data_IF_762160513313
#
_entry.id   IF_762160513313
#
_cell.length_a   1.000
_cell.length_b   1.000
_cell.length_c   1.000
_cell.angle_alpha   90.00
_cell.angle_beta   90.00
_cell.angle_gamma   90.00
#
_symmetry.space_group_name_H-M   'P 1'
#
loop_
_entity.id
_entity.type
_entity.pdbx_description
1 polymer ?
#
# COMPACT_ATOMS: atom_id res chain seq x y z
N UNK A 1 6.41 7.68 3.65
CA UNK A 1 5.00 7.06 4.28
C UNK A 1 5.38 8.09 6.31
N UNK A 2 4.65 8.70 6.19
CA UNK A 2 4.06 9.10 7.41
C UNK A 2 3.57 8.47 8.64
N UNK A 3 4.67 8.74 9.77
CA UNK A 3 4.19 8.22 10.84
C UNK A 3 3.62 8.81 12.04
N UNK A 4 3.42 9.96 12.16
CA UNK A 4 1.97 10.79 12.66
C UNK A 4 1.17 10.76 12.37
N UNK A 5 0.28 11.61 13.37
CA UNK A 5 -1.31 11.90 13.25
C UNK A 5 -1.51 12.62 11.50
N UNK A 6 -0.43 13.54 11.72
CA UNK A 6 -0.46 14.42 10.48
C UNK A 6 -0.40 13.72 9.34
N UNK A 7 0.78 13.08 9.65
CA UNK A 7 1.42 12.07 8.45
C UNK A 7 0.36 11.19 7.66
N UNK A 8 -0.03 10.31 8.80
CA UNK A 8 -1.02 9.43 8.14
C UNK A 8 -2.47 10.22 7.49
N UNK A 9 -2.94 11.12 7.85
CA UNK A 9 -4.35 12.12 7.37
C UNK A 9 -3.74 12.77 5.97
N UNK A 10 -2.55 12.86 5.87
CA UNK A 10 -1.85 13.57 4.47
C UNK A 10 -1.75 12.24 3.71
N UNK A 11 -1.40 11.47 4.03
CA UNK A 11 -1.32 10.34 3.07
C UNK A 11 -2.49 9.45 2.71
N UNK A 12 -3.72 8.82 3.59
CA UNK A 12 -4.80 9.34 3.27
C UNK A 12 -5.36 9.81 2.05
N UNK A 13 -5.74 11.24 2.17
CA UNK A 13 -5.86 12.09 1.15
C UNK A 13 -5.25 12.17 0.02
N UNK A 14 -3.68 11.82 0.08
CA UNK A 14 -3.45 11.73 -1.78
C UNK A 14 -3.41 10.09 -2.10
N UNK A 15 -3.64 9.03 -1.14
CA UNK A 15 -4.34 7.80 -1.84
C UNK A 15 -5.59 8.05 -2.52
N UNK A 16 -6.34 8.88 -1.59
CA UNK A 16 -7.35 9.13 -2.23
C UNK A 16 -7.64 10.04 -3.88
N UNK A 17 -6.67 10.99 -3.63
CA UNK A 17 -6.41 11.38 -4.84
C UNK A 17 -6.05 10.50 -6.18
N UNK A 18 -5.67 9.27 -5.92
CA UNK A 18 -5.44 8.53 -7.15
C UNK A 18 -6.45 7.98 -7.49
N UNK A 19 -7.70 7.99 -6.62
CA UNK A 19 -9.04 7.45 -7.42
C UNK A 19 -9.40 8.20 -8.34
N UNK A 20 -9.34 9.91 -8.59
CA UNK A 20 -9.50 10.70 -9.63
C UNK A 20 -8.49 10.97 -10.55
N UNK A 21 -7.46 10.02 -10.86
CA UNK A 21 -6.54 10.23 -11.79
C UNK A 21 -7.26 9.69 -13.19
N UNK A 22 -6.56 10.53 -14.29
CA UNK A 22 -6.83 9.70 -15.40
C UNK A 22 -6.23 8.56 -15.63
N UNK A 23 -4.88 8.69 -15.55
CA UNK A 23 -3.87 7.51 -15.61
C UNK A 23 -3.20 7.10 -14.35
N UNK A 24 -4.10 5.88 -13.76
CA UNK A 24 -3.72 5.56 -12.75
C UNK A 24 -2.56 4.39 -12.53
N UNK A 25 -1.58 5.11 -11.60
CA UNK A 25 -0.35 3.74 -11.77
C UNK A 25 -0.65 2.27 -11.04
N UNK A 26 0.11 1.07 -11.89
CA UNK A 26 0.11 -0.03 -12.33
C UNK A 26 -0.53 -0.84 -10.83
N UNK A 27 0.66 -0.39 -9.47
CA UNK A 27 0.53 -0.89 -8.55
C UNK A 27 0.48 0.44 -7.48
N UNK A 28 0.64 -0.57 -6.39
CA UNK A 28 0.67 0.47 -4.91
C UNK A 28 1.92 -0.91 -4.10
N UNK A 29 2.82 -0.63 -3.42
CA UNK A 29 3.78 -1.56 -2.76
C UNK A 29 3.85 -0.99 -1.29
N UNK A 30 3.50 -1.38 -0.63
CA UNK A 30 3.54 -0.45 1.16
C UNK A 30 4.94 -1.50 1.52
N UNK A 31 5.62 -0.28 2.29
CA UNK A 31 6.72 -1.04 2.69
C UNK A 31 7.18 -0.07 4.36
N UNK A 32 7.42 -0.87 5.22
CA UNK A 32 8.01 -0.24 6.73
C UNK A 32 6.31 -0.21 7.01
N UNK A 33 5.86 0.80 8.12
CA UNK A 33 4.53 0.44 8.59
C UNK A 33 3.75 1.00 7.96
N UNK A 34 4.11 1.02 6.45
CA UNK A 34 2.90 1.07 5.32
C UNK A 34 1.96 -0.02 5.24
N UNK A 35 2.89 -1.53 5.51
CA UNK A 35 2.01 -2.27 5.95
C UNK A 35 0.47 -2.67 6.99
N UNK A 36 0.62 -1.48 7.68
CA UNK A 36 -0.48 -1.37 8.58
C UNK A 36 -1.47 -1.06 7.87
N UNK A 37 -1.47 -0.25 6.72
CA UNK A 37 -2.48 0.20 6.12
C UNK A 37 -3.30 -1.08 5.07
N UNK A 38 -2.72 -2.30 5.02
CA UNK A 38 -3.34 -3.10 4.44
C UNK A 38 -3.66 -4.07 5.11
N UNK A 39 -3.34 -4.03 6.61
CA UNK A 39 -3.50 -5.15 7.78
C UNK A 39 -4.45 -4.73 8.59
N UNK A 40 -4.49 -3.53 9.14
CA UNK A 40 -5.39 -2.89 10.40
C UNK A 40 -6.32 -2.48 9.44
N UNK A 41 -7.64 -2.60 9.77
CA UNK A 41 -8.83 -2.07 9.40
C UNK A 41 -9.17 -1.06 10.33
N UNK A 42 -8.41 -0.95 11.16
CA UNK A 42 -8.98 0.62 11.84
C UNK A 42 -7.42 1.86 11.46
N UNK A 43 -7.06 1.35 10.56
CA UNK A 43 -6.09 1.95 9.85
C UNK A 43 -6.71 3.85 9.10
N UNK A 44 -6.79 4.59 9.34
CA UNK A 44 -7.35 5.80 8.53
C UNK A 44 -7.00 5.27 7.03
N UNK A 45 -6.05 4.65 6.67
CA UNK A 45 -5.85 4.43 4.88
C UNK A 45 -6.24 3.30 4.56
N UNK A 46 -6.80 2.31 5.34
CA UNK A 46 -7.52 0.84 4.98
C UNK A 46 -8.63 1.50 4.04
N UNK A 47 -9.83 1.71 4.24
CA UNK A 47 -10.53 2.00 3.23
C UNK A 47 -10.29 2.09 1.66
N UNK A 48 -9.58 3.82 1.84
CA UNK A 48 -9.32 4.20 0.41
C UNK A 48 -8.49 2.89 -0.34
N UNK A 49 -7.51 2.60 0.44
CA UNK A 49 -6.47 1.24 -0.10
C UNK A 49 -7.64 0.62 -0.79
N UNK A 50 -8.66 -0.42 0.24
CA UNK A 50 -9.67 -1.27 -0.62
C UNK A 50 -10.19 -0.80 -1.57
N UNK A 51 -10.78 0.78 -1.82
CA UNK A 51 -11.45 1.26 -3.08
C UNK A 51 -10.24 1.51 -3.94
N UNK A 52 -8.78 1.59 -3.57
CA UNK A 52 -7.72 1.41 -4.57
C UNK A 52 -7.85 0.06 -5.52
N UNK A 53 -7.75 -1.01 -4.64
CA UNK A 53 -7.71 -2.15 -5.07
C UNK A 53 -8.88 -2.74 -6.51
N UNK A 54 -10.05 -1.96 -5.01
CA UNK A 54 -11.76 -2.39 -6.45
C UNK A 54 -11.14 -1.90 -7.68
N UNK A 55 -10.34 -0.65 -7.75
CA UNK A 55 -10.00 -0.03 -8.91
C UNK A 55 -9.56 -0.62 -10.05
N UNK A 56 -8.62 -1.68 -9.84
CA UNK A 56 -8.01 -2.43 -10.54
C UNK A 56 -6.66 -2.10 -10.40
N UNK A 57 -5.94 -1.18 -8.99
CA UNK A 57 -4.91 -1.25 -8.80
C UNK A 57 -4.13 -2.34 -8.23
N UNK A 58 -3.16 -3.15 -8.18
CA UNK A 58 -2.17 -4.06 -7.65
C UNK A 58 -2.06 -3.74 -6.30
N UNK A 59 -2.51 -4.31 -5.18
CA UNK A 59 -1.88 -3.29 -3.91
C UNK A 59 -0.91 -4.56 -3.58
N UNK A 60 0.36 -4.28 -3.25
CA UNK A 60 1.30 -5.21 -1.87
C UNK A 60 1.76 -4.58 -1.37
N UNK A 61 2.45 -5.69 -0.50
CA UNK A 61 2.58 -5.62 1.09
C UNK A 61 4.49 -6.09 1.16
N UNK A 62 5.22 -5.51 1.08
CA UNK A 62 6.56 -6.13 1.23
C UNK A 62 6.20 -7.32 2.51
N UNK A 63 6.87 -8.70 1.70
CA UNK A 63 6.78 -10.24 2.91
C UNK A 63 8.03 -9.87 4.16
N UNK A 64 9.07 -9.32 4.36
CA UNK A 64 10.02 -8.83 5.34
C UNK A 64 9.26 -8.10 6.24
N UNK A 65 8.72 -7.12 5.62
CA UNK A 65 7.99 -6.00 6.68
C UNK A 65 6.85 -6.44 7.35
N UNK A 66 5.96 -7.59 7.00
CA UNK A 66 4.94 -8.16 7.76
C UNK A 66 5.51 -8.95 8.73
N UNK A 67 6.69 -9.87 8.05
CA UNK A 67 7.19 -10.87 9.23
C UNK A 67 7.90 -9.58 10.67
N UNK A 68 8.44 -8.63 10.04
CA UNK A 68 9.13 -8.21 11.29
C UNK A 68 8.08 -7.38 12.11
N UNK A 69 6.93 -6.90 11.97
CA UNK A 69 6.05 -6.47 12.68
C UNK A 69 4.46 -7.70 12.79
N UNK A 70 5.24 -8.72 12.58
CA UNK A 70 3.90 -9.79 12.79
C UNK A 70 2.58 -10.02 12.57
N UNK A 71 3.20 -9.46 11.06
CA UNK A 71 0.93 -8.96 10.81
C UNK A 71 1.00 -10.02 9.36
N UNK A 72 1.93 -10.86 8.82
CA UNK A 72 1.91 -12.19 7.94
C UNK A 72 0.23 -12.57 7.83
N UNK A 73 -0.25 -13.11 8.69
CA UNK A 73 -1.70 -13.50 8.81
C UNK A 73 -2.79 -12.28 9.63
N UNK A 74 -2.49 -11.15 9.25
CA UNK A 74 -3.58 -9.80 8.97
C UNK A 74 -3.77 -9.55 7.59
N UNK A 75 -2.69 -9.80 6.71
CA UNK A 75 -2.99 -9.00 5.52
C UNK A 75 -4.47 -9.36 5.00
N UNK A 76 -4.84 -8.04 4.38
CA UNK A 76 -6.12 -8.26 4.32
C UNK A 76 -6.31 -7.57 2.78
N UNK A 77 -5.81 -6.76 2.64
CA UNK A 77 -6.12 -5.96 1.22
C UNK A 77 -4.42 -6.70 0.34
N UNK A 78 -4.98 -7.04 -0.66
CA UNK A 78 -3.89 -7.52 -1.90
C UNK A 78 -2.77 -8.34 -1.52
N UNK A 79 -1.60 -8.25 -2.09
CA UNK A 79 -0.91 -9.63 -1.82
C UNK A 79 0.66 -9.17 -1.14
N UNK A 80 1.07 -10.32 -0.86
CA UNK A 80 2.30 -10.32 -0.27
C UNK A 80 3.54 -9.76 -1.33
N UNK A 81 4.48 -9.45 -1.34
CA UNK A 81 5.40 -9.39 -2.25
C UNK A 81 6.53 -9.78 -1.65
N UNK A 82 7.94 -10.09 -2.29
CA UNK A 82 9.23 -10.02 -1.96
C UNK A 82 10.16 -8.87 -2.58
N UNK A 83 11.34 -8.68 -2.09
CA UNK A 83 12.41 -7.67 -3.20
C UNK A 83 12.44 -7.78 -3.94
N UNK A 84 12.75 -8.80 -4.79
CA UNK A 84 13.21 -9.07 -6.15
C UNK A 84 12.04 -8.48 -6.81
N UNK A 85 10.77 -8.91 -6.30
CA UNK A 85 9.42 -8.58 -7.13
C UNK A 85 8.96 -6.87 -7.04
N UNK A 86 9.57 -6.53 -5.91
CA UNK A 86 9.35 -5.21 -5.54
C UNK A 86 10.42 -4.29 -7.04
N UNK A 87 11.78 -4.59 -7.10
CA UNK A 87 12.66 -3.72 -7.79
C UNK A 87 11.99 -4.27 -9.34
N UNK A 88 11.96 -5.02 -9.43
CA UNK A 88 11.35 -5.52 -11.14
C UNK A 88 10.28 -5.15 -11.29
N UNK A 89 9.49 -4.88 -10.55
CA UNK A 89 8.01 -4.25 -11.07
C UNK A 89 8.65 -2.70 -10.73
N UNK A 90 9.20 -1.96 -10.00
CA UNK A 90 9.77 -0.55 -9.60
C UNK A 90 10.45 0.12 -11.37
N UNK A 91 11.06 -1.23 -12.00
CA UNK A 91 11.81 -0.90 -13.12
C UNK A 91 11.58 -1.00 -14.48
N UNK A 92 9.98 -1.89 -14.64
CA UNK A 92 9.26 -1.75 -15.38
C UNK A 92 7.99 -1.07 -15.49
N UNK A 93 7.58 -0.72 -14.52
CA UNK A 93 5.92 -0.40 -14.47
C UNK A 93 5.82 1.23 -13.51
N UNK A 94 5.10 1.79 -14.34
CA UNK A 94 4.73 3.14 -13.02
C UNK A 94 3.97 2.28 -11.89
N UNK A 95 4.58 2.42 -10.76
CA UNK A 95 3.73 1.69 -9.36
C UNK A 95 4.62 3.49 -8.27
N UNK A 96 3.68 3.06 -7.27
CA UNK A 96 3.97 4.07 -6.04
C UNK A 96 4.32 3.16 -5.15
N UNK A 97 5.64 3.62 -4.23
CA UNK A 97 6.14 2.72 -3.41
C UNK A 97 5.69 3.44 -1.95
N UNK A 98 5.22 3.14 -1.36
CA UNK A 98 4.56 4.01 0.39
C UNK A 98 5.63 3.46 1.06
#
# INVERSE_FOLDING_TARGET
TGSGEVGKNLLSKFLGAILNLDNKPVAIICVNNAVFMTTDRSHVSYQVLKKLEESGIKIYSCGSCLEAYKLVDKLSIGEMTNAYEVMQMLSEFEVIKL
#
